data_IF_582100070344
#
_entry.id   IF_582100070344
#
_cell.length_a   1.000
_cell.length_b   1.000
_cell.length_c   1.000
_cell.angle_alpha   90.00
_cell.angle_beta   90.00
_cell.angle_gamma   90.00
#
_symmetry.space_group_name_H-M   'P 1'
#
loop_
_entity.id
_entity.type
_entity.pdbx_description
1 polymer ?
#
# COMPACT_ATOMS: atom_id res chain seq x y z
N UNK A 1 -11.54 19.33 -5.43
CA UNK A 1 -11.92 18.09 -6.61
C UNK A 1 -12.51 16.91 -5.30
N UNK A 2 -13.72 16.40 -5.92
CA UNK A 2 -14.46 15.72 -5.81
C UNK A 2 -13.64 14.22 -6.26
N UNK A 3 -13.35 12.84 -5.86
CA UNK A 3 -12.89 11.30 -6.11
C UNK A 3 -13.67 11.38 -7.48
N UNK A 4 -14.96 11.66 -7.42
CA UNK A 4 -15.03 11.38 -8.79
C UNK A 4 -14.55 12.03 -10.02
N UNK A 5 -14.52 13.29 -9.54
CA UNK A 5 -13.54 13.99 -10.94
C UNK A 5 -12.33 13.05 -11.20
N UNK A 6 -11.91 12.88 -10.21
CA UNK A 6 -10.59 12.38 -10.49
C UNK A 6 -10.50 10.99 -11.10
N UNK A 7 -11.46 10.06 -10.97
CA UNK A 7 -11.70 9.05 -11.41
C UNK A 7 -12.15 9.04 -13.00
N UNK A 8 -12.63 9.98 -13.08
CA UNK A 8 -12.81 10.20 -14.80
C UNK A 8 -12.15 10.62 -15.59
N UNK A 9 -10.92 11.19 -15.00
CA UNK A 9 -9.91 11.96 -15.83
C UNK A 9 -8.75 10.92 -16.02
N UNK A 10 -8.71 10.05 -14.77
CA UNK A 10 -7.55 8.84 -15.04
C UNK A 10 -7.66 7.45 -15.13
N UNK A 11 -6.69 7.10 -16.05
CA UNK A 11 -6.75 5.44 -16.80
C UNK A 11 -6.52 4.86 -15.32
N UNK A 12 -8.27 4.44 -15.39
CA UNK A 12 -7.93 3.59 -13.78
C UNK A 12 -6.48 2.12 -13.92
N UNK A 13 -6.75 1.15 -14.61
CA UNK A 13 -6.12 0.32 -15.44
C UNK A 13 -4.45 0.25 -15.46
N UNK A 14 -3.86 1.45 -15.83
CA UNK A 14 -2.97 2.17 -15.59
C UNK A 14 -2.28 2.32 -14.06
N UNK A 15 -2.71 3.42 -13.78
CA UNK A 15 -2.99 3.42 -12.19
C UNK A 15 -2.99 2.32 -11.33
N UNK A 16 -3.94 1.58 -11.23
CA UNK A 16 -3.99 0.14 -10.47
C UNK A 16 -2.55 -0.56 -10.89
N UNK A 17 -1.96 -0.87 -11.99
CA UNK A 17 -1.32 -1.38 -12.80
C UNK A 17 0.32 -0.60 -11.92
N UNK A 18 0.31 0.73 -11.87
CA UNK A 18 1.40 1.58 -11.62
C UNK A 18 1.75 0.99 -10.18
N UNK A 19 0.46 1.59 -9.28
CA UNK A 19 0.23 1.88 -7.95
C UNK A 19 0.66 0.16 -6.97
N UNK A 20 -0.03 -0.50 -7.65
CA UNK A 20 0.33 -1.91 -7.11
C UNK A 20 1.57 -2.46 -7.22
N UNK A 21 2.41 -2.05 -8.56
CA UNK A 21 4.20 -2.25 -8.45
C UNK A 21 4.72 -1.25 -7.10
N UNK A 22 4.20 -0.58 -7.32
CA UNK A 22 4.40 0.69 -5.70
C UNK A 22 4.24 -0.49 -4.24
N UNK A 23 3.45 -1.17 -4.39
CA UNK A 23 3.18 -1.36 -2.79
C UNK A 23 3.84 -2.79 -3.07
N UNK A 24 3.97 -3.56 -4.16
CA UNK A 24 4.48 -4.67 -3.99
C UNK A 24 6.36 -4.32 -3.39
N UNK A 25 6.85 -3.11 -4.17
CA UNK A 25 8.10 -2.89 -3.81
C UNK A 25 8.52 -2.54 -2.35
N UNK A 26 7.28 -2.58 -1.23
CA UNK A 26 7.91 -2.47 0.14
C UNK A 26 8.70 -3.66 0.66
N UNK A 27 8.53 -4.87 0.47
CA UNK A 27 9.09 -5.53 0.78
C UNK A 27 10.81 -5.74 0.66
N UNK A 28 11.11 -4.88 -0.38
CA UNK A 28 12.59 -4.90 -0.83
C UNK A 28 13.47 -3.69 -0.14
N UNK A 29 12.15 -2.83 -0.35
CA UNK A 29 12.95 -1.39 0.63
C UNK A 29 12.93 -2.14 2.22
N UNK A 30 12.43 -2.68 2.84
CA UNK A 30 11.95 -2.52 4.22
C UNK A 30 13.24 -3.55 4.74
N UNK A 31 13.35 -4.98 3.97
CA UNK A 31 14.56 -5.78 3.99
C UNK A 31 15.87 -5.03 3.93
N UNK A 32 15.78 -3.77 2.78
CA UNK A 32 17.16 -2.68 3.10
C UNK A 32 17.22 -1.70 4.18
N UNK A 33 15.99 -1.80 4.60
CA UNK A 33 16.21 -0.96 5.78
C UNK A 33 16.55 -1.49 6.94
N UNK A 34 15.99 -3.07 7.40
CA UNK A 34 16.03 -3.59 8.20
C UNK A 34 17.63 -4.07 8.32
N UNK A 35 18.22 -4.46 7.09
CA UNK A 35 19.93 -5.12 6.52
C UNK A 35 21.29 -3.39 7.34
N UNK A 36 20.46 -2.23 6.62
CA UNK A 36 21.46 -1.20 6.98
C UNK A 36 20.86 -0.58 7.93
N UNK A 37 20.10 -0.75 8.89
CA UNK A 37 20.09 -0.61 10.45
C UNK A 37 20.71 -1.24 11.25
N UNK A 38 20.61 -2.69 10.99
CA UNK A 38 21.72 -4.01 11.47
C UNK A 38 23.02 -3.62 11.40
N UNK A 39 23.19 -3.13 10.46
CA UNK A 39 24.76 -2.96 10.27
C UNK A 39 25.66 -1.25 10.98
N UNK A 40 24.46 -0.60 10.97
CA UNK A 40 24.71 0.60 11.65
C UNK A 40 24.90 0.43 13.38
N UNK A 41 24.75 -0.49 13.81
CA UNK A 41 24.69 -0.96 15.12
C UNK A 41 26.47 -1.84 15.39
N UNK A 42 26.88 -1.84 14.30
CA UNK A 42 28.11 -2.92 14.03
C UNK A 42 29.47 -1.72 13.20
N UNK A 43 28.95 -0.92 12.66
CA UNK A 43 29.78 0.25 11.95
C UNK A 43 29.42 0.84 11.98
N UNK A 44 29.95 2.31 11.48
CA UNK A 44 29.91 3.52 10.76
C UNK A 44 29.42 3.24 9.27
N UNK A 45 28.01 3.79 9.04
CA UNK A 45 28.00 3.39 7.97
C UNK A 45 28.83 4.81 6.55
N UNK A 46 28.86 4.15 5.30
CA UNK A 46 29.11 4.83 4.74
C UNK A 46 28.23 5.82 3.90
N UNK A 47 28.37 7.10 3.52
CA UNK A 47 27.70 8.58 3.09
C UNK A 47 26.31 7.89 1.93
N UNK A 48 26.84 6.52 1.31
CA UNK A 48 26.11 5.44 0.70
C UNK A 48 25.19 5.40 1.17
N UNK A 49 25.51 4.40 1.72
CA UNK A 49 24.58 3.58 2.85
C UNK A 49 23.75 4.50 3.69
N UNK A 50 24.46 5.92 4.35
CA UNK A 50 23.26 6.38 4.83
C UNK A 50 21.68 7.13 4.03
N UNK A 51 22.22 7.49 2.55
CA UNK A 51 21.63 7.76 2.11
C UNK A 51 20.36 6.86 1.32
N UNK A 52 21.13 5.32 1.30
CA UNK A 52 20.39 4.43 0.91
C UNK A 52 19.35 4.07 1.94
N UNK A 53 19.72 4.32 2.97
CA UNK A 53 18.87 4.22 4.55
C UNK A 53 18.07 5.19 4.51
N UNK A 54 18.07 6.22 4.06
CA UNK A 54 16.94 7.77 4.34
C UNK A 54 16.09 6.69 3.46
N UNK A 55 16.59 6.70 2.27
CA UNK A 55 15.24 6.48 1.10
C UNK A 55 14.79 5.38 0.84
N UNK A 56 15.14 4.14 1.63
CA UNK A 56 14.52 3.14 1.79
C UNK A 56 13.49 3.16 3.07
N UNK A 57 13.96 4.15 4.22
CA UNK A 57 12.82 4.30 5.46
C UNK A 57 11.89 5.37 5.08
N UNK A 58 12.05 6.55 4.11
CA UNK A 58 10.88 6.97 3.56
C UNK A 58 9.95 5.97 2.41
N UNK A 59 10.74 5.18 1.57
CA UNK A 59 9.57 4.38 0.69
C UNK A 59 8.87 3.19 1.55
N UNK A 60 9.45 2.93 2.47
CA UNK A 60 8.40 2.42 3.73
C UNK A 60 7.70 2.88 4.42
N UNK A 61 8.06 4.29 4.94
CA UNK A 61 7.23 5.43 5.48
C UNK A 61 5.60 5.54 4.52
N UNK A 62 6.31 6.56 3.37
CA UNK A 62 5.33 6.98 2.82
C UNK A 62 3.88 5.26 2.33
N UNK A 63 4.28 4.72 2.25
CA UNK A 63 3.11 3.59 2.12
C UNK A 63 2.09 2.81 3.49
N UNK A 64 3.14 3.19 4.34
CA UNK A 64 2.47 2.92 6.00
C UNK A 64 1.68 3.83 6.09
N UNK A 65 2.37 5.35 6.42
CA UNK A 65 1.43 6.59 6.81
C UNK A 65 0.03 6.49 5.34
N UNK A 66 0.36 6.41 4.08
CA UNK A 66 -1.03 6.58 3.34
C UNK A 66 -1.89 5.64 3.47
N UNK A 67 -1.66 4.33 4.48
CA UNK A 67 -2.63 3.31 4.42
C UNK A 67 -2.89 3.74 5.51
N UNK A 68 -2.71 4.55 6.42
CA UNK A 68 -3.09 4.83 7.87
C UNK A 68 -3.99 6.40 7.48
N UNK A 69 -3.48 6.87 6.62
CA UNK A 69 -4.49 8.37 6.26
C UNK A 69 -5.88 7.48 5.65
N UNK A 70 -5.91 6.84 4.95
CA UNK A 70 -6.83 5.62 4.12
C UNK A 70 -7.77 5.32 4.89
N UNK A 71 -7.30 4.58 6.51
CA UNK A 71 -7.73 3.72 7.12
C UNK A 71 -8.83 4.64 8.35
N UNK A 72 -8.26 6.17 8.17
CA UNK A 72 -8.72 7.18 9.50
C UNK A 72 -10.28 8.12 8.37
N UNK A 73 -10.24 7.38 7.02
CA UNK A 73 -11.32 8.34 6.53
C UNK A 73 -12.89 7.87 6.68
N UNK A 74 -13.35 6.35 6.77
CA UNK A 74 -14.48 5.89 7.08
C UNK A 74 -14.59 4.27 7.12
N UNK A 75 -15.21 4.12 6.97
CA UNK A 75 -15.48 2.60 7.67
C UNK A 75 -14.94 1.47 6.59
N UNK A 76 -15.35 1.94 5.24
CA UNK A 76 -15.12 0.94 3.78
C UNK A 76 -13.86 1.22 3.77
N UNK A 77 -13.53 2.76 3.51
CA UNK A 77 -11.79 2.59 3.91
C UNK A 77 -11.12 2.06 4.64
N UNK A 78 -10.97 2.05 5.86
CA UNK A 78 -10.34 1.00 6.99
C UNK A 78 -10.60 -0.10 6.35
N UNK A 79 -11.23 -0.61 5.86
CA UNK A 79 -11.41 -2.16 5.43
C UNK A 79 -10.54 -1.99 4.12
N UNK A 80 -11.09 -1.20 3.31
CA UNK A 80 -9.80 -1.40 2.23
C UNK A 80 -8.18 -1.26 2.43
N UNK A 81 -8.00 -0.28 3.57
CA UNK A 81 -6.67 -0.35 3.84
C UNK A 81 -6.11 -1.20 4.56
N UNK A 82 -6.72 -1.66 5.34
CA UNK A 82 -6.75 -3.35 5.92
C UNK A 82 -6.16 -4.50 5.04
N UNK A 83 -7.00 -4.47 4.12
CA UNK A 83 -6.58 -5.55 3.33
C UNK A 83 -4.98 -5.52 2.49
N UNK A 84 -5.03 -3.76 1.98
CA UNK A 84 -3.74 -3.38 1.35
C UNK A 84 -2.72 -3.92 2.64
N UNK A 85 -2.80 -3.41 3.42
CA UNK A 85 -1.48 -3.44 4.65
C UNK A 85 -1.45 -5.20 4.65
N UNK A 86 -2.50 -6.17 5.20
CA UNK A 86 -2.25 -7.44 5.53
C UNK A 86 -1.62 -8.08 3.76
N UNK A 87 -1.80 -7.88 3.03
CA UNK A 87 -1.67 -7.96 1.77
C UNK A 87 0.02 -7.81 1.33
N UNK A 88 0.31 -6.68 1.47
CA UNK A 88 1.75 -5.73 1.04
C UNK A 88 2.43 -5.81 1.95
N UNK A 89 2.50 -5.44 3.06
CA UNK A 89 3.32 -4.92 4.20
C UNK A 89 3.30 -6.15 5.33
N UNK A 90 2.61 -7.42 5.25
CA UNK A 90 2.49 -8.35 5.96
C UNK A 90 2.16 -9.51 5.57
N UNK A 91 2.31 -9.50 4.04
CA UNK A 91 2.36 -10.81 3.15
C UNK A 91 1.73 -11.95 3.32
N UNK A 92 0.59 -11.87 3.67
CA UNK A 92 -0.51 -12.49 4.00
C UNK A 92 -1.08 -13.22 2.85
N UNK A 93 -1.79 -14.52 3.06
CA UNK A 93 -2.20 -15.25 1.43
C UNK A 93 -3.71 -14.44 1.64
N UNK A 94 -4.44 -14.47 0.30
CA UNK A 94 -5.93 -14.30 0.12
C UNK A 94 -6.37 -15.12 0.49
N UNK A 95 -6.49 -16.33 0.85
CA UNK A 95 -7.53 -17.10 1.81
C UNK A 95 -7.72 -16.47 3.43
N UNK A 96 -6.12 -16.14 3.94
CA UNK A 96 -5.86 -15.75 5.27
C UNK A 96 -6.78 -14.66 5.58
N UNK A 97 -6.37 -13.55 4.57
CA UNK A 97 -7.02 -12.35 4.48
C UNK A 97 -8.78 -11.95 4.11
N UNK A 98 -9.18 -12.70 3.47
CA UNK A 98 -10.49 -12.94 3.41
C UNK A 98 -11.18 -13.41 4.68
N UNK A 99 -10.73 -14.45 5.33
CA UNK A 99 -11.38 -15.30 6.31
C UNK A 99 -10.99 -13.65 7.92
N UNK A 100 -10.21 -12.85 7.86
CA UNK A 100 -9.74 -12.03 8.88
C UNK A 100 -11.03 -10.86 8.65
N UNK A 101 -11.01 -10.59 7.08
CA UNK A 101 -11.53 -9.26 7.20
C UNK A 101 -13.13 -9.47 7.18
N UNK A 102 -13.34 -10.80 7.10
CA UNK A 102 -14.76 -11.09 7.22
C UNK A 102 -15.22 -11.19 9.01
N UNK A 103 -14.06 -11.84 9.91
CA UNK A 103 -14.53 -11.69 11.08
C UNK A 103 -14.11 -10.32 11.09
N UNK A 104 -13.71 -9.63 10.97
CA UNK A 104 -13.21 -8.70 11.57
C UNK A 104 -14.30 -7.05 11.00
N UNK A 105 -15.14 -7.74 10.02
CA UNK A 105 -15.69 -6.33 9.50
C UNK A 105 -17.25 -6.92 9.43
N UNK A 106 -17.35 -8.62 9.90
CA UNK A 106 -18.83 -8.96 10.19
C UNK A 106 -19.33 -9.07 9.06
N UNK A 107 -18.46 -9.37 7.95
CA UNK A 107 -19.31 -9.35 6.61
C UNK A 107 -19.83 -11.29 6.56
N UNK A 108 -20.00 -11.87 7.66
CA UNK A 108 -20.47 -13.53 7.29
C UNK A 108 -19.34 -14.35 6.19
N UNK A 109 -19.45 -14.01 4.79
CA UNK A 109 -18.41 -14.69 4.05
C UNK A 109 -18.07 -13.37 2.61
N UNK A 110 -16.18 -13.61 2.58
CA UNK A 110 -15.62 -13.15 1.36
C UNK A 110 -15.18 -13.82 0.51
N UNK A 111 -15.69 -13.88 -0.72
CA UNK A 111 -15.50 -14.57 -1.68
C UNK A 111 -14.37 -14.09 -1.97
N UNK A 112 -13.24 -14.64 -3.14
CA UNK A 112 -12.06 -14.01 -3.62
C UNK A 112 -12.37 -13.47 -4.90
N UNK A 113 -13.64 -13.41 -5.41
CA UNK A 113 -14.32 -12.13 -6.69
C UNK A 113 -14.54 -11.18 -5.81
N UNK A 114 -15.10 -10.72 -4.92
CA UNK A 114 -15.20 -9.93 -3.86
C UNK A 114 -13.74 -8.97 -3.46
N UNK A 115 -13.22 -10.17 -2.77
CA UNK A 115 -11.85 -9.58 -2.71
C UNK A 115 -11.21 -8.91 -3.86
N UNK A 116 -10.90 -9.61 -5.13
CA UNK A 116 -10.50 -8.75 -5.72
C UNK A 116 -10.51 -7.81 -6.73
N UNK A 117 -12.36 -7.02 -6.60
CA UNK A 117 -13.03 -6.11 -6.26
C UNK A 117 -12.51 -4.64 -5.29
N UNK A 118 -12.67 -5.64 -4.04
CA UNK A 118 -12.24 -4.60 -3.11
C UNK A 118 -10.04 -4.45 -3.59
N UNK A 119 -9.70 -5.04 -3.65
CA UNK A 119 -8.57 -5.14 -3.67
C UNK A 119 -7.90 -4.31 -4.98
N UNK A 120 -8.62 -3.88 -6.27
CA UNK A 120 -8.50 -3.02 -7.11
C UNK A 120 -9.03 -1.37 -6.67
N UNK A 121 -10.26 -1.80 -5.88
CA UNK A 121 -10.65 -0.56 -5.60
C UNK A 121 -9.73 0.09 -4.29
N UNK A 122 -9.24 -0.96 -3.38
CA UNK A 122 -8.31 -0.27 -2.60
C UNK A 122 -6.89 0.57 -3.04
N UNK A 123 -6.30 -0.41 -4.23
CA UNK A 123 -5.21 0.37 -4.43
C UNK A 123 -5.51 2.36 -5.41
N UNK A 124 -6.43 1.81 -6.20
CA UNK A 124 -7.08 3.05 -6.76
C UNK A 124 -7.10 4.38 -5.66
N UNK A 125 -7.85 4.14 -4.39
CA UNK A 125 -8.25 4.95 -3.08
C UNK A 125 -6.91 5.51 -2.54
N UNK A 126 -5.53 4.00 -2.23
CA UNK A 126 -4.09 4.37 -2.40
C UNK A 126 -3.45 5.49 -3.25
N UNK A 127 -3.66 4.94 -4.57
CA UNK A 127 -3.22 5.95 -5.46
C UNK A 127 -3.53 7.72 -5.26
N UNK A 128 -4.76 7.90 -5.08
CA UNK A 128 -5.23 9.06 -5.13
C UNK A 128 -4.76 9.90 -3.78
N UNK A 129 -4.85 9.01 -3.11
CA UNK A 129 -4.48 9.23 -1.33
C UNK A 129 -2.72 9.68 -0.86
N UNK A 130 -1.92 8.59 -1.80
CA UNK A 130 -0.43 9.19 -1.73
C UNK A 130 0.13 9.90 -2.61
N UNK A 131 0.95 10.42 -1.58
CA UNK A 131 1.58 12.21 -2.32
C UNK A 131 2.98 11.86 -2.93
N UNK A 132 2.79 10.29 -3.21
CA UNK A 132 3.92 10.42 -4.47
C UNK A 132 2.74 10.11 -5.57
N UNK A 133 3.05 10.80 -7.14
CA UNK A 133 2.28 11.11 -8.39
C UNK A 133 2.32 9.20 -8.51
N UNK A 134 1.26 8.13 -8.75
CA UNK A 134 0.62 7.23 -9.07
C UNK A 134 -0.66 7.11 -9.57
N UNK A 135 -0.81 8.40 -10.49
CA UNK A 135 -1.95 8.41 -11.38
C UNK A 135 -1.64 9.02 -12.70
N UNK A 136 -2.14 7.86 -13.37
CA UNK A 136 -1.72 8.05 -14.75
C UNK A 136 -3.12 8.77 -15.71
N UNK A 137 -2.95 9.73 -16.10
CA UNK A 137 -4.21 10.10 -17.08
C UNK A 137 -4.59 9.49 -18.89
N UNK A 138 -5.96 9.95 -19.01
CA UNK A 138 -6.51 9.53 -19.89
C UNK A 138 -5.69 10.34 -20.92
N UNK A 139 -4.88 9.88 -21.74
CA UNK A 139 -4.62 10.63 -23.34
C UNK A 139 -6.20 11.22 -23.72
#
# INVERSE_FOLDING_TARGET
MSTETINHQINQGATIKKAKQFLKEYDSWHLTTLRLRQASQIRVLSPVEEKQLAKASFECQVRQKTLDVMRETDDVSSLLADLLRWRYLCHWTVPKICQQLADKYQLGYLSERTYMRYQNHAILNFAILCPIDLLIQKN
#
